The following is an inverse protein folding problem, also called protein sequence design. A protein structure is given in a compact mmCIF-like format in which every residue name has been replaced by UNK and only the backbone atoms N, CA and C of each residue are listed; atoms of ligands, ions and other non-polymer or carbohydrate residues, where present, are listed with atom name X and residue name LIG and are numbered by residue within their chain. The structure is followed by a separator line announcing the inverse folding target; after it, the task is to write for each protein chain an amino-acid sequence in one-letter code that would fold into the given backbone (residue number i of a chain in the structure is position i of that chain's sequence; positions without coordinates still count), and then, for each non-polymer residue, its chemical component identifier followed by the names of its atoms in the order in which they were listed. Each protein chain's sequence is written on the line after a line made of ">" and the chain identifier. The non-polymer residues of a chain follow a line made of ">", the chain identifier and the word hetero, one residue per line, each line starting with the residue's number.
data_IF_529852194131
#
_entry.id   IF_529852194131
#
_cell.length_a   1.000
_cell.length_b   1.000
_cell.length_c   1.000
_cell.angle_alpha   90.00
_cell.angle_beta   90.00
_cell.angle_gamma   90.00
#
_symmetry.space_group_name_H-M   'P 1'
#
loop_
_entity.id
_entity.type
_entity.pdbx_description
1 polymer ?
#
# COMPACT_ATOMS: atom_id res chain seq x y z
N UNK A 1 17.10 26.38 13.38
CA UNK A 1 15.71 26.93 13.01
C UNK A 1 15.43 26.28 11.75
N UNK A 2 14.69 25.26 11.38
CA UNK A 2 14.29 24.72 9.80
C UNK A 2 13.49 25.86 9.53
N UNK A 3 14.27 26.15 8.26
CA UNK A 3 13.75 27.03 7.00
C UNK A 3 12.27 26.28 6.74
N UNK A 4 11.03 26.90 7.16
CA UNK A 4 9.75 26.12 7.29
C UNK A 4 9.14 26.64 5.69
N UNK A 5 9.89 27.00 4.66
CA UNK A 5 9.13 27.27 3.41
C UNK A 5 10.05 26.49 2.32
N UNK A 6 10.47 25.52 2.62
CA UNK A 6 11.38 24.33 1.77
C UNK A 6 10.58 23.05 2.25
N UNK A 7 10.40 22.55 1.02
CA UNK A 7 9.91 21.51 0.81
C UNK A 7 11.07 19.94 0.92
N UNK A 8 10.60 19.21 2.06
CA UNK A 8 11.54 18.37 2.27
C UNK A 8 12.14 17.16 0.83
N UNK A 9 13.13 17.09 1.26
CA UNK A 9 13.48 16.08 -0.27
C UNK A 9 14.67 15.04 0.66
N UNK A 10 14.57 13.63 -0.20
CA UNK A 10 15.26 12.68 -0.18
C UNK A 10 16.82 12.78 -0.29
N UNK A 11 17.33 12.38 0.86
CA UNK A 11 18.71 12.48 1.22
C UNK A 11 19.65 11.77 0.63
N UNK A 12 19.06 10.43 -0.32
CA UNK A 12 19.93 9.66 -1.35
C UNK A 12 18.68 8.32 -1.55
N UNK A 13 19.42 8.64 -3.33
CA UNK A 13 18.75 7.98 -4.02
C UNK A 13 18.25 6.38 -3.71
N UNK A 14 18.90 5.94 -3.06
CA UNK A 14 18.58 4.24 -2.15
C UNK A 14 17.90 4.57 -1.50
N UNK A 15 17.50 5.42 -0.37
CA UNK A 15 16.44 5.78 0.19
C UNK A 15 15.42 5.86 -0.37
N UNK A 16 15.22 6.59 -1.44
CA UNK A 16 13.84 7.10 -2.31
C UNK A 16 13.66 5.53 -2.65
N UNK A 17 14.89 5.30 -3.28
CA UNK A 17 14.25 3.47 -4.16
C UNK A 17 13.60 2.36 -2.95
N UNK A 18 14.18 2.38 -1.89
CA UNK A 18 14.00 1.61 -1.03
C UNK A 18 12.50 2.16 0.15
N UNK A 19 12.33 3.39 -0.03
CA UNK A 19 10.85 3.91 0.90
C UNK A 19 9.96 3.53 0.11
N UNK A 20 9.73 3.60 -1.43
CA UNK A 20 8.86 2.94 -2.51
C UNK A 20 8.79 2.13 -2.74
N UNK A 21 9.79 1.01 -2.46
CA UNK A 21 9.65 -0.23 -2.51
C UNK A 21 8.92 -1.15 -1.57
N UNK A 22 9.40 0.00 0.03
CA UNK A 22 8.39 -0.65 1.25
C UNK A 22 7.05 -0.20 1.03
N UNK A 23 6.61 0.93 0.42
CA UNK A 23 5.22 1.12 0.23
C UNK A 23 4.69 0.09 -1.03
N UNK A 24 5.43 -0.24 -2.05
CA UNK A 24 5.07 -1.05 -2.95
C UNK A 24 4.89 -3.05 -1.84
N UNK A 25 5.67 -3.17 -1.55
CA UNK A 25 5.71 -4.13 -0.88
C UNK A 25 5.36 -4.51 0.14
N UNK A 26 3.80 -4.93 0.69
CA UNK A 26 3.17 -5.07 1.74
C UNK A 26 2.59 -6.61 1.48
N UNK A 27 1.43 -6.75 2.61
CA UNK A 27 0.45 -7.73 3.06
C UNK A 27 -0.35 -8.53 1.53
N UNK A 28 -0.29 -7.48 0.53
CA UNK A 28 -0.74 -8.18 -0.67
C UNK A 28 -0.35 -9.06 -1.54
N UNK A 29 1.18 -8.91 -1.40
CA UNK A 29 2.09 -9.93 -1.84
C UNK A 29 2.04 -11.19 -1.22
N UNK A 30 2.28 -11.07 -0.01
CA UNK A 30 2.04 -12.25 0.75
C UNK A 30 0.92 -12.96 0.77
N UNK A 31 -0.18 -12.75 1.38
CA UNK A 31 -1.72 -12.65 1.64
C UNK A 31 -2.31 -13.23 0.53
N UNK A 32 -2.58 -11.90 -0.61
CA UNK A 32 -3.77 -11.84 -1.67
C UNK A 32 -3.27 -12.26 -2.77
N UNK A 33 -1.80 -12.25 -3.46
CA UNK A 33 -1.53 -12.71 -4.33
C UNK A 33 -1.74 -14.11 -4.11
N UNK A 34 -1.07 -14.98 -3.55
CA UNK A 34 -0.69 -16.40 -3.75
C UNK A 34 -1.98 -16.68 -3.56
N UNK A 35 -3.29 -16.58 -2.66
CA UNK A 35 -4.82 -16.28 -2.49
C UNK A 35 -5.33 -16.73 -4.04
N UNK A 36 -5.46 -15.44 -4.35
CA UNK A 36 -5.95 -15.08 -6.31
C UNK A 36 -5.30 -15.87 -7.12
N UNK A 37 -4.10 -16.36 -7.18
CA UNK A 37 -3.12 -17.12 -8.16
C UNK A 37 -3.66 -18.36 -7.63
N UNK A 38 -3.50 -18.94 -6.63
CA UNK A 38 -3.91 -20.62 -6.24
C UNK A 38 -5.72 -20.75 -6.86
N UNK A 39 -6.43 -19.68 -6.84
CA UNK A 39 -7.68 -19.76 -7.28
C UNK A 39 -8.33 -19.65 -8.20
N UNK A 40 -7.68 -18.54 -8.82
CA UNK A 40 -7.43 -18.78 -10.41
C UNK A 40 -6.67 -19.59 -11.14
N UNK A 41 -6.50 -20.73 -10.93
CA UNK A 41 -5.87 -21.60 -11.60
C UNK A 41 -4.29 -21.35 -11.69
N UNK A 42 -3.68 -21.01 -10.68
CA UNK A 42 -2.29 -20.75 -10.65
C UNK A 42 -1.56 -20.38 -11.66
N UNK A 43 -0.52 -21.33 -12.22
CA UNK A 43 -0.03 -20.85 -13.40
C UNK A 43 -1.14 -20.03 -14.34
N UNK A 44 -1.60 -20.76 -15.02
CA UNK A 44 -3.02 -20.07 -16.01
C UNK A 44 -3.32 -18.19 -15.29
N UNK A 45 -3.39 -18.12 -14.11
CA UNK A 45 -3.21 -16.51 -13.46
C UNK A 45 -1.96 -15.83 -13.81
N UNK A 46 -1.09 -16.21 -14.24
CA UNK A 46 0.09 -15.76 -14.98
C UNK A 46 0.45 -14.82 -15.63
N UNK A 47 -0.11 -15.62 -16.85
CA UNK A 47 -0.81 -14.67 -18.01
C UNK A 47 -1.35 -13.61 -17.89
N UNK A 48 -2.40 -13.49 -17.29
CA UNK A 48 -3.49 -12.19 -17.38
C UNK A 48 -2.37 -10.94 -16.61
N UNK A 49 -1.78 -11.30 -15.55
CA UNK A 49 -1.33 -10.96 -14.43
C UNK A 49 -0.01 -10.41 -15.38
N UNK A 50 0.62 -11.20 -16.12
CA UNK A 50 1.56 -10.42 -16.73
C UNK A 50 1.37 -9.43 -17.36
N UNK A 51 0.31 -9.43 -18.95
CA UNK A 51 -0.27 -8.44 -19.54
C UNK A 51 -0.82 -7.36 -18.90
N UNK A 52 -1.50 -7.75 -17.75
CA UNK A 52 -2.02 -5.87 -17.26
C UNK A 52 -0.77 -5.86 -16.46
N UNK A 53 -0.19 -6.19 -15.74
CA UNK A 53 1.31 -5.58 -15.10
C UNK A 53 2.10 -4.72 -15.74
N UNK A 54 2.05 -5.04 -17.15
CA UNK A 54 3.10 -4.40 -18.68
C UNK A 54 2.28 -3.37 -18.76
N UNK A 55 0.95 -3.94 -19.30
CA UNK A 55 0.18 -2.91 -20.02
C UNK A 55 -0.61 -1.53 -18.86
N UNK A 56 -0.58 -1.68 -18.18
CA UNK A 56 -1.52 -1.04 -16.62
C UNK A 56 -0.37 -0.43 -15.60
N UNK A 57 0.05 -1.93 -14.76
CA UNK A 57 0.77 -1.72 -13.82
C UNK A 57 2.09 -0.93 -13.90
N UNK A 58 3.11 -0.73 -14.49
CA UNK A 58 4.04 0.04 -15.09
C UNK A 58 3.81 1.74 -15.40
N UNK A 59 2.42 1.49 -17.09
CA UNK A 59 2.56 2.95 -17.32
C UNK A 59 1.90 4.04 -15.82
N UNK A 60 0.69 3.05 -15.09
CA UNK A 60 0.14 3.98 -13.98
C UNK A 60 1.20 4.28 -13.10
N UNK A 61 1.91 3.57 -12.84
CA UNK A 61 3.36 3.99 -11.76
C UNK A 61 3.83 4.66 -12.51
N UNK A 62 4.51 4.75 -13.23
CA UNK A 62 5.06 6.24 -13.99
C UNK A 62 4.20 7.22 -14.06
N UNK A 63 2.94 7.14 -14.81
CA UNK A 63 2.31 8.36 -14.12
C UNK A 63 1.79 9.31 -13.23
N UNK A 64 2.03 8.33 -12.08
CA UNK A 64 1.43 8.41 -10.76
C UNK A 64 2.66 9.49 -10.10
N UNK A 65 4.09 8.80 -10.36
CA UNK A 65 5.37 9.26 -10.16
C UNK A 65 5.03 10.78 -10.71
N UNK A 66 5.28 10.82 -12.02
CA UNK A 66 5.26 12.13 -12.88
C UNK A 66 4.48 13.44 -12.45
N UNK A 67 3.21 12.59 -11.82
CA UNK A 67 2.62 13.59 -11.51
C UNK A 67 2.87 14.09 -10.02
N UNK A 68 3.53 13.42 -8.84
CA UNK A 68 3.71 13.45 -7.67
C UNK A 68 5.33 14.56 -7.67
N UNK A 69 5.89 14.10 -8.69
CA UNK A 69 6.81 14.72 -8.83
C UNK A 69 6.89 16.21 -9.48
N UNK A 70 5.52 16.42 -10.46
CA UNK A 70 4.91 17.49 -11.20
C UNK A 70 4.68 18.35 -9.84
N UNK A 71 3.15 18.05 -9.04
CA UNK A 71 3.10 18.61 -7.84
C UNK A 71 4.06 18.70 -6.66
N UNK A 72 4.90 18.34 -7.03
CA UNK A 72 6.10 18.45 -6.34
C UNK A 72 6.77 19.69 -6.29
N UNK A 73 7.04 20.31 -7.44
CA UNK A 73 7.55 21.54 -7.76
C UNK A 73 7.08 22.81 -7.53
N UNK A 74 5.41 22.59 -7.50
CA UNK A 74 4.33 23.71 -7.13
C UNK A 74 4.53 23.47 -5.16
N UNK A 75 5.46 22.68 -4.57
CA UNK A 75 4.57 22.43 -2.90
C UNK A 75 3.47 21.98 -2.94
N UNK A 76 3.04 20.90 -3.74
CA UNK A 76 2.16 20.15 -3.10
C UNK A 76 1.96 18.63 -3.24
N UNK A 77 1.99 18.35 -1.98
CA UNK A 77 2.13 16.55 -1.94
C UNK A 77 0.92 16.00 -1.55
N UNK A 78 -0.32 16.36 -1.59
CA UNK A 78 -1.43 15.13 -1.87
C UNK A 78 -2.05 15.77 -2.98
N UNK A 79 -2.95 14.77 -3.63
CA UNK A 79 -4.14 14.42 -5.13
C UNK A 79 -4.62 16.18 -4.95
N UNK A 80 -5.30 16.02 -3.88
CA UNK A 80 -6.41 17.84 -4.81
C UNK A 80 -5.40 18.42 -4.89
N UNK A 81 -4.28 18.85 -4.66
CA UNK A 81 -3.08 20.04 -4.71
C UNK A 81 -2.79 19.29 -6.10
N UNK A 82 -2.33 18.26 -6.04
CA UNK A 82 -1.44 17.94 -7.48
C UNK A 82 -1.91 17.93 -8.98
N UNK A 83 -3.34 17.56 -8.45
CA UNK A 83 -4.89 17.98 -9.18
C UNK A 83 -5.24 19.81 -9.51
N UNK A 84 -5.08 19.98 -8.77
CA UNK A 84 -5.28 21.80 -9.33
C UNK A 84 -4.39 22.12 -10.25
N UNK A 85 -2.82 21.57 -10.05
CA UNK A 85 -1.64 22.05 -10.78
C UNK A 85 -1.93 21.98 -12.48
N UNK A 86 -2.79 20.23 -12.41
CA UNK A 86 -2.63 19.67 -13.81
C UNK A 86 -3.59 19.89 -14.35
N UNK A 87 -4.77 20.25 -13.89
CA UNK A 87 -5.94 20.92 -14.44
C UNK A 87 -6.85 22.08 -13.60
N UNK A 88 -6.87 23.36 -13.84
CA UNK A 88 -7.16 23.87 -13.36
C UNK A 88 -8.91 24.85 -13.41
N UNK A 89 -9.01 23.61 -12.78
CA UNK A 89 -10.39 23.82 -12.59
C UNK A 89 -11.30 22.93 -11.36
N UNK A 90 -12.38 23.53 -10.93
CA UNK A 90 -12.67 23.48 -9.40
C UNK A 90 -13.00 21.71 -9.05
N UNK A 91 -13.38 20.99 -10.23
CA UNK A 91 -13.87 19.74 -10.22
C UNK A 91 -12.18 18.83 -9.84
N UNK A 92 -11.08 19.35 -10.28
CA UNK A 92 -10.09 18.55 -10.01
C UNK A 92 -9.43 18.49 -8.21
N UNK A 93 -9.60 19.24 -7.72
CA UNK A 93 -9.72 19.37 -5.91
C UNK A 93 -10.76 18.09 -5.40
N UNK A 94 -11.29 18.17 -6.10
CA UNK A 94 -12.79 17.00 -5.49
C UNK A 94 -12.21 15.55 -6.02
N UNK A 95 -11.83 15.60 -7.13
CA UNK A 95 -11.24 14.35 -7.63
C UNK A 95 -10.40 13.82 -7.06
N UNK A 96 -9.44 14.87 -7.04
CA UNK A 96 -8.10 14.56 -5.91
C UNK A 96 -8.68 14.57 -4.62
N UNK A 97 -9.43 14.79 -3.42
CA UNK A 97 -9.49 14.72 -2.73
C UNK A 97 -10.62 13.15 -2.16
N UNK A 98 -11.13 12.71 -3.11
CA UNK A 98 -11.90 11.14 -3.78
C UNK A 98 -10.47 10.32 -3.46
N UNK A 99 -9.79 10.61 -3.97
CA UNK A 99 -8.58 9.39 -4.05
C UNK A 99 -7.80 9.73 -2.55
N UNK A 100 -7.44 10.55 -1.60
CA UNK A 100 -7.28 10.59 -0.36
C UNK A 100 -8.33 9.85 0.81
N UNK A 101 -9.96 10.11 0.13
CA UNK A 101 -10.81 9.18 1.16
C UNK A 101 -10.43 7.48 0.76
N UNK A 102 -10.23 7.40 -0.67
CA UNK A 102 -9.73 5.65 -0.90
C UNK A 102 -8.80 5.16 0.27
N UNK A 103 -7.60 6.04 0.04
CA UNK A 103 -6.42 5.68 0.74
C UNK A 103 -6.64 5.65 2.27
N UNK A 104 -7.40 6.70 2.88
CA UNK A 104 -7.99 6.33 4.41
C UNK A 104 -8.46 5.29 4.78
N UNK A 105 -9.81 5.24 4.04
CA UNK A 105 -10.74 3.62 3.86
C UNK A 105 -9.71 2.16 3.70
N UNK A 106 -8.51 2.55 3.05
CA UNK A 106 -8.43 1.11 2.86
C UNK A 106 -6.74 1.12 4.41
N UNK A 107 -6.35 2.52 4.86
CA UNK A 107 -5.50 2.89 5.92
C UNK A 107 -6.10 1.92 6.78
N UNK A 108 -7.57 2.23 7.25
CA UNK A 108 -8.29 1.73 8.47
C UNK A 108 -8.38 0.23 8.62
N UNK A 109 -8.67 -1.21 7.82
CA UNK A 109 -8.96 -2.11 7.60
C UNK A 109 -7.35 -2.86 7.29
N UNK A 110 -6.27 -1.69 6.55
CA UNK A 110 -4.86 -2.20 6.43
C UNK A 110 -4.40 -2.50 7.83
N UNK A 111 -4.75 -1.60 8.50
CA UNK A 111 -3.97 -1.40 10.00
C UNK A 111 -4.43 -2.60 11.00
N UNK A 112 -5.91 -2.71 10.74
CA UNK A 112 -6.28 -3.93 11.45
C UNK A 112 -5.77 -5.20 11.11
N UNK A 113 -5.65 -5.65 9.71
CA UNK A 113 -5.16 -7.25 9.47
C UNK A 113 -3.31 -6.85 9.78
N UNK A 114 -2.35 -5.81 9.88
CA UNK A 114 -1.38 -5.91 10.41
C UNK A 114 -1.28 -5.85 11.61
N UNK A 115 -2.30 -5.42 12.34
CA UNK A 115 -2.57 -6.00 13.77
C UNK A 115 -2.68 -7.65 14.17
N UNK A 116 -2.73 -7.76 13.18
CA UNK A 116 -3.21 -9.71 13.36
C UNK A 116 -1.18 -10.35 13.08
N UNK A 117 -0.97 -9.62 12.57
CA UNK A 117 0.55 -9.76 11.87
C UNK A 117 1.19 -9.69 12.63
N UNK A 118 1.17 -8.82 13.50
CA UNK A 118 1.72 -7.95 14.97
C UNK A 118 1.60 -9.13 15.92
N UNK A 119 0.36 -9.40 16.43
CA UNK A 119 -0.16 -10.50 17.63
C UNK A 119 0.54 -11.55 17.38
N UNK A 120 0.37 -12.44 16.18
CA UNK A 120 0.72 -13.69 15.84
C UNK A 120 2.41 -13.42 16.06
N UNK A 121 3.41 -12.56 15.42
CA UNK A 121 5.07 -12.12 15.99
C UNK A 121 4.80 -12.68 17.28
N UNK A 122 4.13 -11.50 17.87
CA UNK A 122 4.75 -11.44 19.34
C UNK A 122 4.29 -12.69 20.33
N UNK A 123 3.37 -13.15 20.37
CA UNK A 123 2.60 -14.66 20.63
C UNK A 123 3.36 -15.76 20.08
N UNK A 124 4.16 -16.05 18.81
CA UNK A 124 5.01 -16.88 18.32
C UNK A 124 6.68 -16.68 19.14
N UNK A 125 7.24 -15.49 19.28
CA UNK A 125 8.54 -15.34 20.18
C UNK A 125 7.76 -15.62 21.62
N UNK A 126 7.00 -15.69 22.11
CA UNK A 126 6.55 -15.84 23.51
C UNK A 126 6.39 -17.22 23.63
N UNK A 127 6.82 -18.22 22.80
CA UNK A 127 6.72 -19.52 22.47
C UNK A 127 4.78 -19.96 22.87
N UNK A 128 3.62 -19.18 22.63
CA UNK A 128 2.56 -19.75 23.05
C UNK A 128 2.34 -20.47 21.95
N UNK A 129 2.72 -20.87 20.68
CA UNK A 129 2.10 -21.63 19.93
C UNK A 129 3.02 -23.21 19.60
N UNK A 130 4.06 -23.04 20.96
CA UNK A 130 4.76 -23.90 20.73
C UNK A 130 4.40 -25.78 21.04
N UNK A 131 3.11 -25.84 21.37
CA UNK A 131 2.35 -27.26 21.80
C UNK A 131 1.19 -27.03 20.72
N UNK A 132 0.79 -26.14 20.04
CA UNK A 132 -0.39 -25.45 19.57
C UNK A 132 -0.49 -26.37 17.66
N UNK A 133 -1.58 -26.75 17.63
CA UNK A 133 -1.64 -27.35 15.73
C UNK A 133 -2.10 -26.53 15.17
N UNK A 134 -2.00 -26.56 14.00
CA UNK A 134 -2.63 -25.71 12.59
C UNK A 134 -3.92 -25.49 13.05
N UNK A 135 -4.78 -26.71 13.02
CA UNK A 135 -5.87 -26.50 13.36
C UNK A 135 -6.31 -25.67 14.62
N UNK A 136 -5.49 -25.32 15.50
CA UNK A 136 -6.18 -24.63 16.60
C UNK A 136 -5.72 -22.78 16.34
N UNK A 137 -5.01 -22.41 15.23
CA UNK A 137 -4.91 -21.15 14.59
C UNK A 137 -6.05 -20.43 14.43
N UNK A 138 -6.63 -21.04 13.92
CA UNK A 138 -7.98 -19.68 13.47
C UNK A 138 -8.97 -19.40 14.71
N UNK A 139 -9.43 -20.08 15.94
CA UNK A 139 -9.54 -20.12 16.59
C UNK A 139 -8.89 -18.64 17.82
N UNK A 140 -7.91 -19.17 17.88
CA UNK A 140 -6.47 -17.50 17.72
C UNK A 140 -7.11 -16.04 17.36
N UNK A 141 -7.19 -16.42 15.79
CA UNK A 141 -7.31 -15.24 14.99
C UNK A 141 -8.76 -15.10 15.68
N UNK A 142 -9.98 -15.80 15.56
CA UNK A 142 -11.41 -15.70 15.81
C UNK A 142 -11.43 -14.54 17.07
N UNK A 143 -10.70 -15.24 18.20
CA UNK A 143 -10.95 -14.78 19.63
C UNK A 143 -10.08 -13.21 19.73
N UNK A 144 -8.37 -13.08 18.75
CA UNK A 144 -8.08 -12.08 18.83
C UNK A 144 -9.16 -10.63 18.22
N UNK A 145 -9.76 -11.49 16.98
CA UNK A 145 -10.33 -10.59 16.50
C UNK A 145 -11.90 -9.94 17.29
N UNK A 146 -12.07 -10.62 18.32
CA UNK A 146 -13.50 -10.40 18.92
C UNK A 146 -14.31 -11.06 18.62
N UNK A 147 -14.81 -11.72 17.62
CA UNK A 147 -15.60 -12.71 17.06
C UNK A 147 -15.72 -13.96 17.23
#
# INVERSE_FOLDING_TARGET
>A
MANSGEREQWGTRIGLILAVAGNAVGLGNFLRFPVQAAQNGGGAFMIPYFIFFILLGIPLMWIEWGIGRHGGKYKHGSAPGMFDVLWKHKLAKYLGSFGLFISLTIFIYYTYIESWTLGFSIFSILGFFSNETVQTMPNFLSSYQGV
#
